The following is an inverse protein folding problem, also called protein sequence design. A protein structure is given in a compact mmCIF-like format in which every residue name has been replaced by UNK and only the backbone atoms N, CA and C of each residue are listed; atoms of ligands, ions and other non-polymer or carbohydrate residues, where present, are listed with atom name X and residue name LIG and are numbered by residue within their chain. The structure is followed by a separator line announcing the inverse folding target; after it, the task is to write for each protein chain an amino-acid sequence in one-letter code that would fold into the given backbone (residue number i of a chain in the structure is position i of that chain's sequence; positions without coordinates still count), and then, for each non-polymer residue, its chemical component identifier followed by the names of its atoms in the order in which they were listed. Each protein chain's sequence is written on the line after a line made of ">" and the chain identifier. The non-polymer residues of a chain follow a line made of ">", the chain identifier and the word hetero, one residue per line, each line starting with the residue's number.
data_IF_909536375516
#
_entry.id   IF_909536375516
#
_cell.length_a   1.000
_cell.length_b   1.000
_cell.length_c   1.000
_cell.angle_alpha   90.00
_cell.angle_beta   90.00
_cell.angle_gamma   90.00
#
_symmetry.space_group_name_H-M   'P 1'
#
loop_
_entity.id
_entity.type
_entity.pdbx_description
1 polymer ?
#
# COMPACT_ATOMS: atom_id res chain seq x y z
N UNK A 1 -30.20 -22.46 -13.15
CA UNK A 1 -28.54 -22.65 -12.10
C UNK A 1 -28.41 -22.08 -11.27
N UNK A 2 -28.14 -22.08 -10.37
CA UNK A 2 -27.63 -21.72 -9.10
C UNK A 2 -26.07 -21.93 -9.36
N UNK A 3 -25.24 -21.10 -9.73
CA UNK A 3 -24.27 -21.36 -9.53
C UNK A 3 -23.67 -21.20 -8.32
N UNK A 4 -23.51 -22.23 -7.73
CA UNK A 4 -22.81 -21.86 -6.33
C UNK A 4 -21.36 -21.93 -6.27
N UNK A 5 -20.98 -20.28 -6.49
CA UNK A 5 -19.49 -19.89 -6.29
C UNK A 5 -18.88 -20.60 -5.22
N UNK A 6 -17.75 -21.41 -5.03
CA UNK A 6 -16.72 -21.27 -4.22
C UNK A 6 -16.15 -20.32 -3.49
N UNK A 7 -16.27 -19.35 -3.26
CA UNK A 7 -16.23 -18.29 -2.25
C UNK A 7 -16.44 -18.64 -1.11
N UNK A 8 -15.33 -19.52 -0.73
CA UNK A 8 -14.79 -20.23 0.54
C UNK A 8 -15.64 -18.96 2.24
N UNK A 9 -16.22 -19.51 2.74
CA UNK A 9 -16.74 -19.14 3.94
C UNK A 9 -15.64 -18.94 4.77
N UNK A 10 -14.94 -17.37 4.86
CA UNK A 10 -14.34 -16.58 5.89
C UNK A 10 -15.13 -16.96 7.12
N UNK A 11 -14.35 -17.38 7.85
CA UNK A 11 -14.77 -17.79 9.22
C UNK A 11 -15.05 -16.84 10.26
N UNK A 12 -14.74 -15.51 9.70
CA UNK A 12 -14.88 -14.70 10.34
C UNK A 12 -14.92 -13.06 9.83
N UNK A 13 -16.35 -13.06 9.55
CA UNK A 13 -16.47 -11.47 8.66
C UNK A 13 -16.19 -10.40 9.33
N UNK A 14 -16.09 -10.11 10.46
CA UNK A 14 -15.29 -8.89 11.24
C UNK A 14 -13.88 -9.73 12.35
N UNK A 15 -12.97 -9.51 11.56
CA UNK A 15 -11.56 -9.85 12.33
C UNK A 15 -11.52 -8.64 13.71
N UNK A 16 -11.23 -7.89 12.84
CA UNK A 16 -11.56 -6.51 13.47
C UNK A 16 -12.46 -5.88 14.43
N UNK A 17 -13.52 -5.94 14.68
CA UNK A 17 -14.38 -5.26 15.13
C UNK A 17 -14.87 -4.62 14.62
N UNK A 18 -14.55 -3.92 12.96
CA UNK A 18 -15.16 -2.71 12.44
C UNK A 18 -16.67 -2.50 12.72
N UNK A 19 -16.79 -1.48 12.80
CA UNK A 19 -18.73 -1.32 12.74
C UNK A 19 -19.06 -1.35 11.21
N UNK A 20 -20.54 -1.56 11.73
CA UNK A 20 -21.14 -1.57 10.24
C UNK A 20 -21.70 0.09 9.59
N UNK A 21 -20.82 0.64 8.58
CA UNK A 21 -20.97 1.88 8.27
C UNK A 21 -21.86 2.21 7.08
N UNK A 22 -22.63 3.31 7.05
CA UNK A 22 -23.23 3.40 5.64
C UNK A 22 -22.63 3.31 4.35
N UNK A 23 -23.13 2.92 3.37
CA UNK A 23 -22.80 2.84 1.81
C UNK A 23 -22.68 4.22 1.11
N UNK A 24 -22.27 4.45 0.71
CA UNK A 24 -21.73 5.76 -0.37
C UNK A 24 -23.16 6.10 -1.06
N UNK A 25 -23.73 7.31 -0.56
CA UNK A 25 -25.01 7.53 -2.42
C UNK A 25 -23.61 7.67 -3.43
N UNK A 26 -25.41 7.45 -4.37
CA UNK A 26 -24.55 7.19 -6.04
C UNK A 26 -23.57 8.56 -6.28
N UNK A 27 -22.08 8.10 -6.93
CA UNK A 27 -21.71 8.98 -7.57
C UNK A 27 -20.34 9.61 -6.06
N UNK A 28 -19.08 8.28 -6.74
CA UNK A 28 -18.06 8.45 -6.72
C UNK A 28 -17.40 9.66 -7.74
N UNK A 29 -17.26 10.74 -7.45
CA UNK A 29 -17.02 11.79 -8.18
C UNK A 29 -15.04 11.58 -9.04
N UNK A 30 -14.63 11.59 -9.92
CA UNK A 30 -13.12 11.27 -10.51
C UNK A 30 -11.98 12.09 -9.93
N UNK A 31 -12.51 13.35 -8.82
CA UNK A 31 -11.98 13.93 -8.31
C UNK A 31 -11.66 14.03 -6.37
N UNK A 32 -12.10 12.21 -6.31
CA UNK A 32 -11.67 12.17 -4.65
C UNK A 32 -10.93 12.32 -4.12
N UNK A 33 -9.70 12.11 -4.92
CA UNK A 33 -8.31 12.20 -4.46
C UNK A 33 -7.51 13.44 -4.19
N UNK A 34 -8.28 14.16 -4.69
CA UNK A 34 -7.85 16.08 -4.98
C UNK A 34 -8.92 16.04 -2.97
N UNK A 35 -9.52 15.49 -2.67
CA UNK A 35 -10.72 15.30 -1.67
C UNK A 35 -10.26 15.10 -0.52
N UNK A 36 -9.57 13.70 -0.42
CA UNK A 36 -8.65 13.35 0.03
C UNK A 36 -7.99 13.77 1.44
N UNK A 37 -7.33 14.67 0.76
CA UNK A 37 -6.68 15.75 1.86
C UNK A 37 -6.80 16.23 2.78
N UNK A 38 -7.99 16.28 2.85
CA UNK A 38 -8.93 17.30 3.52
C UNK A 38 -9.80 15.94 4.96
N UNK A 39 -10.33 14.80 4.21
CA UNK A 39 -10.68 13.66 4.99
C UNK A 39 -9.73 12.71 5.93
N UNK A 40 -8.70 12.51 5.00
CA UNK A 40 -7.65 11.27 5.88
C UNK A 40 -6.87 12.61 6.33
N UNK A 41 -6.89 12.48 7.34
CA UNK A 41 -5.72 13.11 8.40
C UNK A 41 -4.05 13.02 7.74
N UNK A 42 -3.43 14.01 7.72
CA UNK A 42 -2.15 13.74 6.99
C UNK A 42 -1.13 12.94 7.13
N UNK A 43 -1.16 11.97 6.21
CA UNK A 43 -0.28 10.79 6.56
C UNK A 43 0.78 10.60 7.96
N UNK A 44 0.23 9.59 8.65
CA UNK A 44 1.41 9.46 10.17
C UNK A 44 1.98 8.06 10.44
N UNK A 45 3.12 8.42 10.72
CA UNK A 45 3.51 7.19 11.20
C UNK A 45 3.96 7.31 12.85
N UNK A 46 4.38 6.26 13.78
CA UNK A 46 4.55 6.29 15.35
C UNK A 46 5.50 7.31 15.23
N UNK A 47 4.94 8.17 16.58
CA UNK A 47 6.30 9.16 17.05
C UNK A 47 6.45 8.08 18.38
N UNK A 48 7.77 9.02 18.77
CA UNK A 48 8.26 8.45 20.25
C UNK A 48 7.14 9.01 21.47
N UNK A 49 6.62 10.01 21.25
CA UNK A 49 5.26 10.02 22.15
C UNK A 49 3.82 9.51 22.11
N UNK A 50 3.75 8.62 21.15
CA UNK A 50 2.58 7.39 20.87
C UNK A 50 2.32 6.15 21.78
N UNK A 51 3.92 5.69 21.91
CA UNK A 51 4.58 4.68 22.86
C UNK A 51 5.47 4.61 24.23
N UNK A 52 4.70 4.18 25.32
CA UNK A 52 5.40 3.56 26.11
C UNK A 52 6.47 2.75 26.10
N UNK A 53 7.86 3.97 26.14
CA UNK A 53 9.34 3.51 26.11
C UNK A 53 9.88 2.56 25.64
N UNK A 54 9.06 1.09 25.41
CA UNK A 54 10.07 0.11 24.89
C UNK A 54 10.48 0.30 23.47
N UNK A 55 9.77 0.56 22.58
CA UNK A 55 10.47 1.02 21.10
C UNK A 55 10.57 2.11 21.12
N UNK A 56 10.55 3.54 22.19
CA UNK A 56 10.73 5.25 21.90
C UNK A 56 12.09 4.92 21.00
N UNK A 57 13.13 3.97 21.93
CA UNK A 57 14.33 4.21 21.48
C UNK A 57 14.89 3.75 20.46
N UNK A 58 13.86 3.08 19.11
CA UNK A 58 14.35 2.47 18.03
C UNK A 58 13.57 3.38 16.95
N UNK A 59 12.35 4.01 17.43
CA UNK A 59 11.42 5.07 16.45
C UNK A 59 12.53 5.74 15.74
N UNK A 60 12.69 6.83 14.38
CA UNK A 60 13.39 7.10 14.01
C UNK A 60 13.43 8.62 14.57
N UNK A 61 14.02 9.12 14.34
CA UNK A 61 13.94 11.02 14.88
C UNK A 61 14.20 11.48 14.12
N UNK A 62 13.72 11.19 12.46
CA UNK A 62 13.91 12.07 11.63
C UNK A 62 12.31 11.31 11.09
N UNK A 63 11.53 12.63 10.21
CA UNK A 63 10.28 11.96 9.70
C UNK A 63 10.82 10.92 8.22
N UNK A 64 10.00 10.66 8.03
CA UNK A 64 9.95 9.32 6.82
C UNK A 64 10.12 10.38 5.24
N UNK A 65 9.98 11.46 5.04
CA UNK A 65 9.67 12.43 4.48
C UNK A 65 10.46 13.61 4.93
N UNK A 66 11.70 14.90 4.40
CA UNK A 66 11.00 15.80 4.96
C UNK A 66 10.51 16.88 4.36
N UNK A 67 10.22 17.68 5.24
CA UNK A 67 9.16 18.82 4.98
C UNK A 67 9.35 19.79 3.25
N UNK A 68 10.33 19.75 2.95
CA UNK A 68 10.56 20.36 1.53
C UNK A 68 10.42 19.17 0.85
N UNK A 69 10.83 17.78 1.12
CA UNK A 69 10.87 16.37 0.19
C UNK A 69 9.40 16.35 -0.67
N UNK A 70 9.69 16.81 -2.17
CA UNK A 70 8.46 16.67 -2.83
C UNK A 70 9.18 15.94 -3.97
N UNK A 71 8.92 15.75 -4.87
CA UNK A 71 8.27 14.72 -6.19
C UNK A 71 7.80 15.27 -7.18
N UNK A 72 8.58 15.43 -8.86
CA UNK A 72 7.75 15.95 -10.02
C UNK A 72 6.33 14.45 -9.93
N UNK A 73 7.41 12.62 -10.34
CA UNK A 73 6.57 11.80 -10.60
C UNK A 73 7.13 11.02 -9.62
N UNK A 74 6.56 10.05 -9.45
CA UNK A 74 6.60 8.80 -8.60
C UNK A 74 5.78 7.59 -9.43
N UNK A 75 6.41 6.47 -8.66
CA UNK A 75 6.05 5.10 -9.68
C UNK A 75 5.56 4.10 -8.42
N UNK A 76 4.48 3.69 -8.34
CA UNK A 76 4.27 2.64 -7.52
C UNK A 76 3.78 1.03 -8.24
N UNK A 77 5.30 0.07 -8.07
CA UNK A 77 5.07 -1.18 -8.50
C UNK A 77 4.23 -1.89 -7.97
N UNK A 78 3.23 -2.41 -8.42
CA UNK A 78 2.21 -3.58 -7.73
C UNK A 78 2.93 -4.84 -7.83
N UNK A 79 2.69 -5.97 -7.15
CA UNK A 79 3.43 -7.31 -7.44
C UNK A 79 2.91 -8.21 -8.17
N UNK A 80 2.13 -7.98 -9.17
CA UNK A 80 0.84 -8.46 -10.16
C UNK A 80 1.72 -9.10 -10.97
N UNK A 81 1.84 -10.51 -10.92
CA UNK A 81 2.06 -11.21 -12.33
C UNK A 81 2.04 -10.88 -13.74
N UNK A 82 1.41 -10.07 -14.05
CA UNK A 82 1.46 -9.38 -15.10
C UNK A 82 2.12 -8.06 -15.61
N UNK A 83 3.15 -7.97 -14.62
CA UNK A 83 4.30 -7.27 -14.84
C UNK A 83 5.67 -8.63 -15.85
N UNK A 84 5.50 -9.71 -15.66
CA UNK A 84 6.28 -10.29 -16.43
C UNK A 84 6.34 -9.67 -18.00
N UNK A 85 7.11 -9.66 -18.95
CA UNK A 85 7.30 -9.82 -19.98
C UNK A 85 6.62 -8.20 -20.50
N UNK A 86 6.31 -7.80 -19.85
CA UNK A 86 5.88 -5.46 -19.83
C UNK A 86 7.08 -5.20 -20.22
N UNK A 87 8.07 -5.39 -20.01
CA UNK A 87 9.27 -4.50 -20.74
C UNK A 87 9.00 -3.14 -19.95
N UNK A 88 8.25 -2.79 -18.97
CA UNK A 88 8.46 -1.46 -18.06
C UNK A 88 9.35 -0.82 -17.58
N UNK A 89 10.07 -1.93 -17.08
CA UNK A 89 11.37 -1.42 -16.60
C UNK A 89 12.01 -0.15 -16.61
N UNK A 90 12.43 0.60 -17.80
CA UNK A 90 13.32 0.92 -18.36
C UNK A 90 12.36 2.86 -17.85
N UNK A 91 10.83 2.79 -18.20
CA UNK A 91 9.99 3.51 -17.59
C UNK A 91 9.89 3.81 -16.46
N UNK A 92 9.98 2.45 -15.76
CA UNK A 92 9.79 2.88 -14.19
C UNK A 92 11.08 3.36 -13.22
N UNK A 93 12.03 3.33 -14.13
CA UNK A 93 13.14 4.02 -13.39
C UNK A 93 13.58 5.16 -13.85
N UNK A 94 12.90 6.08 -14.73
CA UNK A 94 12.68 7.25 -15.47
C UNK A 94 11.69 8.13 -13.95
N UNK A 95 11.33 7.69 -12.89
CA UNK A 95 10.64 8.61 -11.78
C UNK A 95 11.39 8.66 -10.86
N UNK A 96 11.36 9.80 -10.34
CA UNK A 96 11.94 9.96 -9.30
C UNK A 96 12.17 9.44 -7.73
N UNK A 97 10.40 9.06 -7.63
CA UNK A 97 10.72 8.08 -6.67
C UNK A 97 9.89 6.77 -7.10
N UNK A 98 10.47 5.26 -6.73
CA UNK A 98 10.01 4.54 -6.67
C UNK A 98 9.82 3.62 -5.86
N UNK A 99 8.27 3.69 -5.24
CA UNK A 99 7.78 2.88 -4.76
C UNK A 99 7.60 0.97 -4.62
N UNK A 100 7.63 0.36 -3.78
CA UNK A 100 7.98 -1.34 -4.04
C UNK A 100 7.00 -2.07 -2.59
N UNK A 101 6.76 -3.10 -2.90
CA UNK A 101 5.85 -3.62 -1.74
C UNK A 101 6.52 -5.25 -1.03
N UNK A 102 6.74 -5.39 0.33
CA UNK A 102 6.91 -6.52 0.76
C UNK A 102 8.29 -7.17 0.33
N UNK A 103 8.43 -8.61 -0.14
CA UNK A 103 9.63 -9.04 -0.42
C UNK A 103 9.89 -9.20 -2.22
N UNK A 104 8.84 -8.28 -2.83
CA UNK A 104 9.46 -8.36 -4.25
C UNK A 104 10.64 -7.56 -4.90
N UNK A 105 11.12 -8.57 -5.22
CA UNK A 105 13.07 -8.19 -5.88
C UNK A 105 12.56 -7.18 -7.11
N UNK A 106 13.97 -6.88 -7.49
CA UNK A 106 14.37 -6.39 -8.98
C UNK A 106 15.00 -7.44 -9.30
N UNK A 107 15.89 -8.06 -8.92
CA UNK A 107 17.53 -8.42 -9.43
C UNK A 107 16.47 -10.04 -9.90
N UNK A 108 16.56 -9.80 -11.61
CA UNK A 108 15.93 -10.46 -12.25
C UNK A 108 15.18 -10.63 -12.60
N UNK A 109 14.47 -9.53 -13.06
CA UNK A 109 13.49 -8.83 -13.48
C UNK A 109 13.09 -7.35 -13.68
N UNK A 110 14.74 -6.94 -13.89
CA UNK A 110 14.70 -5.56 -13.96
C UNK A 110 14.18 -4.97 -15.46
N UNK A 111 14.24 -5.97 -16.75
CA UNK A 111 13.50 -5.64 -17.89
C UNK A 111 11.80 -5.57 -17.47
N UNK A 112 11.66 -6.35 -16.80
CA UNK A 112 10.10 -5.81 -16.25
C UNK A 112 9.59 -4.85 -15.69
N UNK A 113 10.43 -4.98 -14.66
CA UNK A 113 10.20 -4.10 -13.39
C UNK A 113 11.00 -3.04 -12.68
N UNK A 114 11.78 -2.93 -13.38
CA UNK A 114 13.23 -1.84 -13.24
C UNK A 114 14.14 -2.00 -12.12
N UNK A 115 15.05 -1.30 -11.69
CA UNK A 115 16.17 -1.56 -11.06
C UNK A 115 16.14 -0.78 -9.42
N UNK A 116 15.28 0.44 -9.91
CA UNK A 116 15.20 1.63 -8.56
C UNK A 116 14.27 0.90 -7.22
N UNK A 117 14.71 1.16 -6.31
CA UNK A 117 14.03 1.38 -5.51
C UNK A 117 13.83 2.34 -4.25
N UNK A 118 13.27 3.35 -3.77
CA UNK A 118 13.62 4.72 -3.16
C UNK A 118 13.11 4.22 -2.00
N UNK A 119 11.55 3.69 -1.73
CA UNK A 119 11.17 3.14 -0.49
C UNK A 119 10.35 1.94 -0.51
N UNK A 120 10.08 1.07 0.37
CA UNK A 120 9.02 -0.49 0.45
C UNK A 120 8.66 -0.26 1.36
N UNK A 121 7.25 -0.10 1.05
CA UNK A 121 6.34 -0.71 2.27
C UNK A 121 6.06 -2.36 2.27
N UNK A 122 6.06 -2.54 3.70
CA UNK A 122 6.14 -3.78 4.20
C UNK A 122 5.03 -4.25 5.43
N UNK A 123 4.07 -5.38 5.29
CA UNK A 123 3.17 -5.53 6.21
C UNK A 123 3.77 -6.62 7.24
N UNK A 124 3.79 -6.28 8.32
CA UNK A 124 4.37 -6.89 9.92
C UNK A 124 4.58 -8.62 9.44
N UNK A 125 4.04 -8.69 8.46
CA UNK A 125 4.13 -10.45 8.68
C UNK A 125 5.52 -10.60 7.43
N UNK A 126 6.04 -9.71 6.93
CA UNK A 126 7.48 -9.84 6.00
C UNK A 126 8.17 -9.56 7.21
N UNK A 127 8.21 -8.80 8.27
CA UNK A 127 8.91 -8.23 9.33
C UNK A 127 8.93 -9.22 9.99
N UNK A 128 8.57 -10.12 10.21
CA UNK A 128 8.05 -11.31 11.58
C UNK A 128 8.20 -12.65 11.04
N UNK A 129 8.41 -13.28 9.56
CA UNK A 129 8.73 -14.72 9.28
C UNK A 129 9.38 -14.94 8.39
N UNK A 130 10.62 -16.18 9.24
CA UNK A 130 11.55 -16.72 9.00
C UNK A 130 12.26 -16.64 7.40
N UNK A 131 10.98 -16.59 6.68
CA UNK A 131 11.05 -16.88 5.04
C UNK A 131 11.77 -16.05 4.41
N UNK A 132 11.20 -14.71 4.94
CA UNK A 132 12.13 -13.15 4.31
C UNK A 132 12.76 -12.93 4.72
N UNK A 133 13.94 -13.61 5.61
CA UNK A 133 15.47 -13.30 6.30
C UNK A 133 15.17 -11.47 6.26
N UNK A 134 14.36 -10.79 6.88
CA UNK A 134 14.27 -9.86 7.41
C UNK A 134 15.43 -8.63 7.53
N UNK A 135 15.90 -9.38 8.74
CA UNK A 135 17.29 -8.23 9.31
C UNK A 135 18.42 -8.55 8.37
N UNK A 136 18.78 -9.76 7.68
CA UNK A 136 19.85 -9.98 6.97
C UNK A 136 19.60 -9.52 5.29
N UNK A 137 18.37 -9.33 4.81
CA UNK A 137 18.70 -9.52 3.73
C UNK A 137 19.44 -8.27 3.02
N UNK A 138 19.58 -7.97 1.84
CA UNK A 138 19.78 -6.65 1.47
C UNK A 138 18.75 -5.89 0.73
N UNK A 139 17.62 -6.75 0.23
CA UNK A 139 16.44 -6.19 0.15
C UNK A 139 16.08 -4.87 0.85
N UNK A 140 16.29 -5.08 2.23
CA UNK A 140 15.67 -3.84 3.05
C UNK A 140 16.44 -2.79 3.07
N UNK A 141 17.90 -3.01 2.74
CA UNK A 141 19.02 -2.00 3.15
C UNK A 141 19.11 -0.90 2.42
N UNK A 142 19.49 0.43 3.03
CA UNK A 142 19.97 1.51 1.69
C UNK A 142 18.58 2.41 1.28
N UNK A 143 17.49 2.30 2.18
CA UNK A 143 15.85 2.52 1.38
C UNK A 143 15.16 2.99 2.81
N UNK A 144 14.45 3.83 1.99
CA UNK A 144 13.09 4.04 3.03
C UNK A 144 12.32 3.17 3.34
N UNK A 145 11.88 2.56 4.68
CA UNK A 145 10.85 1.30 4.86
C UNK A 145 9.72 2.05 5.87
N UNK A 146 9.15 1.68 5.00
CA UNK A 146 7.44 1.86 6.04
C UNK A 146 7.12 0.56 6.49
N UNK A 147 6.59 0.16 7.50
CA UNK A 147 5.31 -1.02 8.13
C UNK A 147 4.11 -1.09 8.53
N UNK A 148 3.47 -1.88 8.37
CA UNK A 148 2.28 -1.59 8.81
C UNK A 148 1.49 -2.69 9.33
N UNK A 149 1.18 -2.97 10.31
CA UNK A 149 0.04 -4.35 10.91
C UNK A 149 -1.08 -3.81 11.02
N UNK A 150 -1.57 -4.55 10.91
CA UNK A 150 -3.26 -4.52 11.08
C UNK A 150 -3.35 -4.37 13.15
N UNK A 151 -4.59 -3.33 13.47
CA UNK A 151 -4.60 -3.53 14.58
C UNK A 151 -6.13 -3.66 14.83
N UNK A 152 -6.89 -3.71 15.61
CA UNK A 152 -8.35 -3.86 16.18
C UNK A 152 -9.07 -2.37 16.18
N UNK A 153 -10.02 -2.24 14.87
CA UNK A 153 -10.72 -0.79 14.94
C UNK A 153 -10.42 0.26 15.79
N UNK A 154 -11.17 -0.33 17.19
CA UNK A 154 -10.82 0.83 17.70
C UNK A 154 -9.86 0.97 19.03
N UNK A 155 -9.10 0.18 19.01
CA UNK A 155 -7.82 -0.30 19.94
C UNK A 155 -6.92 0.83 20.22
N UNK A 156 -6.50 1.67 21.20
CA UNK A 156 -5.45 2.15 21.29
C UNK A 156 -4.27 2.17 21.21
N UNK A 157 -2.93 2.71 20.86
CA UNK A 157 -1.50 2.66 20.34
C UNK A 157 -0.91 1.43 21.31
N UNK A 158 -1.57 1.77 22.83
CA UNK A 158 -0.91 0.71 23.81
C UNK A 158 -1.50 -0.81 23.89
N UNK A 159 -2.53 -1.04 23.41
CA UNK A 159 -2.94 -2.15 23.32
C UNK A 159 -2.59 -3.09 22.28
N UNK A 160 -2.60 -2.55 20.89
CA UNK A 160 -2.33 -3.04 19.79
C UNK A 160 -0.58 -3.06 19.86
N UNK A 161 0.07 -2.16 20.10
CA UNK A 161 1.61 -2.77 20.73
C UNK A 161 1.64 -3.98 21.52
N UNK A 162 0.76 -4.62 22.46
CA UNK A 162 1.18 -5.68 23.19
C UNK A 162 0.33 -6.66 22.36
N UNK A 163 -0.25 -6.60 22.02
CA UNK A 163 -1.06 -7.93 21.07
C UNK A 163 -1.33 -7.59 19.41
N UNK A 164 -0.03 -7.27 18.72
CA UNK A 164 -0.08 -6.94 17.13
C UNK A 164 -0.23 -8.30 17.12
N UNK A 165 -0.92 -8.06 15.41
CA UNK A 165 -1.30 -9.25 14.31
C UNK A 165 -0.07 -9.95 14.17
N UNK A 166 1.06 -9.57 14.05
CA UNK A 166 2.12 -10.28 13.62
C UNK A 166 3.31 -9.83 14.75
N UNK A 167 4.26 -10.61 15.31
CA UNK A 167 5.26 -10.32 16.37
C UNK A 167 6.12 -9.64 15.91
N UNK A 168 6.50 -8.47 15.28
CA UNK A 168 7.23 -7.79 14.40
C UNK A 168 8.48 -7.32 15.62
N UNK A 169 7.97 -7.04 16.71
CA UNK A 169 8.57 -5.93 17.43
C UNK A 169 10.19 -6.23 17.47
N UNK A 170 10.30 -7.67 17.83
CA UNK A 170 11.64 -7.90 18.24
C UNK A 170 12.66 -7.78 17.00
N UNK A 171 12.17 -8.55 15.60
CA UNK A 171 13.04 -8.43 14.26
C UNK A 171 13.07 -6.66 13.88
N UNK A 172 11.84 -5.83 14.17
CA UNK A 172 12.15 -4.06 13.73
C UNK A 172 13.34 -3.68 14.80
N UNK A 173 12.95 -3.89 16.09
CA UNK A 173 14.08 -3.24 16.99
C UNK A 173 15.66 -3.59 17.26
N UNK A 174 16.00 -5.95 16.47
CA UNK A 174 17.10 -6.17 16.36
C UNK A 174 17.91 -5.00 14.75
N UNK A 175 16.80 -5.00 13.80
CA UNK A 175 17.05 -4.56 12.33
C UNK A 175 17.13 -3.23 12.82
N UNK A 176 16.32 -1.79 13.83
CA UNK A 176 16.91 -0.83 13.70
C UNK A 176 18.07 -0.65 14.71
N UNK A 177 18.77 -1.82 15.63
CA UNK A 177 19.78 -1.97 16.26
C UNK A 177 20.81 -2.15 15.35
N UNK A 178 21.11 -3.04 14.13
CA UNK A 178 22.03 -3.19 13.15
C UNK A 178 22.59 -2.14 12.23
N UNK A 179 21.56 -1.40 12.20
CA UNK A 179 20.90 -0.01 11.01
C UNK A 179 20.60 0.99 11.31
N UNK A 180 21.40 1.59 12.98
CA UNK A 180 21.20 2.58 13.40
C UNK A 180 20.82 3.93 12.33
N UNK A 181 20.65 4.14 11.34
CA UNK A 181 20.97 5.28 10.37
C UNK A 181 19.71 4.96 9.36
N UNK A 182 18.71 4.06 9.65
CA UNK A 182 17.79 3.45 8.44
C UNK A 182 16.90 4.21 8.82
N UNK A 183 16.21 4.95 8.00
CA UNK A 183 14.65 5.64 7.52
C UNK A 183 13.94 4.31 7.93
N UNK A 184 13.26 3.62 8.76
CA UNK A 184 12.50 2.96 8.81
C UNK A 184 11.29 3.21 10.39
N UNK A 185 10.24 3.56 9.52
CA UNK A 185 9.29 3.82 10.26
C UNK A 185 7.70 2.69 10.41
N UNK A 186 6.71 2.63 11.06
CA UNK A 186 6.00 2.30 11.21
C UNK A 186 4.73 2.83 11.29
N UNK A 187 3.37 2.49 10.75
CA UNK A 187 2.74 3.38 10.13
C UNK A 187 2.01 3.02 11.40
N UNK A 188 1.32 4.59 11.75
CA UNK A 188 0.36 4.76 13.29
C UNK A 188 -1.02 4.04 12.32
N UNK A 189 -1.61 2.87 13.59
CA UNK A 189 -2.43 1.74 13.33
C UNK A 189 -4.03 2.40 13.19
N UNK A 190 -4.39 3.36 13.68
CA UNK A 190 -5.33 4.54 13.15
C UNK A 190 -5.92 4.36 11.94
N UNK A 191 -4.39 5.23 11.19
CA UNK A 191 -4.20 5.45 9.57
C UNK A 191 -4.72 4.55 8.82
N UNK A 192 -4.61 3.80 9.19
CA UNK A 192 -5.04 1.95 8.00
C UNK A 192 -6.74 2.44 8.19
N UNK A 193 -7.13 2.72 9.48
CA UNK A 193 -9.02 2.30 9.78
C UNK A 193 -9.51 3.96 9.20
N UNK A 194 -8.99 5.07 9.50
CA UNK A 194 -9.21 6.36 8.17
C UNK A 194 -9.32 5.98 7.20
N UNK A 195 -8.11 5.37 6.32
CA UNK A 195 -8.39 5.15 4.80
C UNK A 195 -9.43 4.16 4.45
N UNK A 196 -9.65 2.84 5.67
CA UNK A 196 -11.10 2.11 5.42
C UNK A 196 -12.45 2.80 5.38
N UNK A 197 -12.30 3.83 6.42
CA UNK A 197 -13.27 4.70 6.46
C UNK A 197 -13.42 5.70 5.35
N UNK A 198 -12.44 6.06 4.56
CA UNK A 198 -12.55 6.96 3.35
C UNK A 198 -12.93 6.00 1.74
N UNK A 199 -12.69 5.12 1.96
CA UNK A 199 -12.37 3.90 0.53
C UNK A 199 -14.56 3.47 0.95
N UNK A 200 -14.90 2.86 2.16
CA UNK A 200 -16.31 2.74 2.20
C UNK A 200 -17.30 4.00 1.74
N UNK A 201 -16.74 5.12 2.66
CA UNK A 201 -17.72 6.67 2.29
C UNK A 201 -17.70 6.49 0.90
N UNK A 202 -16.73 5.87 0.08
CA UNK A 202 -17.17 6.51 -1.49
C UNK A 202 -16.80 4.94 -2.42
N UNK A 203 -17.77 4.20 -1.83
CA UNK A 203 -18.19 2.76 -2.18
C UNK A 203 -19.28 2.21 -1.74
N UNK A 204 -20.02 2.13 -3.11
CA UNK A 204 -21.88 1.87 -3.13
C UNK A 204 -22.07 0.38 -2.35
N UNK A 205 -21.40 0.18 -1.93
CA UNK A 205 -20.94 -1.77 -1.58
C UNK A 205 -20.18 -1.80 -0.54
N UNK A 206 -21.08 -2.54 0.80
CA UNK A 206 -20.16 -2.85 1.79
C UNK A 206 -18.89 -3.49 1.45
N UNK A 207 -18.06 -3.43 1.69
CA UNK A 207 -17.10 -3.23 1.42
C UNK A 207 -16.13 -4.76 2.51
N UNK A 208 -14.63 -5.06 2.85
CA UNK A 208 -14.16 -5.89 3.49
C UNK A 208 -13.93 -5.40 4.96
N UNK A 209 -13.88 -6.03 6.24
CA UNK A 209 -13.98 -5.50 7.11
C UNK A 209 -12.53 -5.51 7.83
N UNK A 210 -11.85 -5.30 6.66
CA UNK A 210 -10.15 -5.66 6.62
C UNK A 210 -8.79 -4.17 6.64
N UNK A 211 -8.11 -3.96 6.95
CA UNK A 211 -7.67 -2.52 6.47
C UNK A 211 -7.17 -2.96 4.81
N UNK A 212 -6.93 -1.58 4.49
CA UNK A 212 -6.89 -1.54 2.96
C UNK A 212 -5.59 -2.35 2.77
N UNK A 213 -5.55 -2.44 0.93
CA UNK A 213 -3.83 -2.78 0.82
C UNK A 213 -2.70 -1.96 0.79
N UNK A 214 -1.73 -2.53 0.67
CA UNK A 214 -0.10 -1.26 0.69
C UNK A 214 -0.33 -1.07 -0.74
N UNK A 215 -1.14 -1.03 -1.68
CA UNK A 215 -0.80 -0.59 -2.57
C UNK A 215 -1.43 0.82 -2.53
N UNK A 216 -2.89 1.30 -1.92
CA UNK A 216 -3.94 1.93 -1.50
C UNK A 216 -3.28 2.77 -0.20
N UNK A 217 -2.72 2.56 0.65
CA UNK A 217 -1.62 3.32 1.37
C UNK A 217 -0.47 3.34 0.67
N UNK A 218 0.27 3.30 0.01
CA UNK A 218 1.15 3.64 -0.58
C UNK A 218 1.01 4.75 -1.68
N UNK A 219 -0.57 4.70 -2.16
CA UNK A 219 -0.75 6.24 -2.98
C UNK A 219 -1.20 7.26 -1.96
N UNK A 220 -1.79 7.17 -0.82
CA UNK A 220 -2.10 7.58 0.10
C UNK A 220 -0.99 8.47 0.72
N UNK A 221 -0.17 7.50 0.43
CA UNK A 221 1.32 8.17 1.25
C UNK A 221 1.74 9.36 0.26
N UNK A 222 2.04 8.94 -1.16
CA UNK A 222 2.49 9.60 -1.91
C UNK A 222 1.84 10.68 -2.61
N UNK A 223 0.34 10.71 -2.53
CA UNK A 223 -0.76 11.72 -2.93
C UNK A 223 0.33 13.63 -2.76
N UNK A 224 0.80 13.86 -1.52
CA UNK A 224 1.17 14.86 -0.61
C UNK A 224 2.61 15.43 -0.97
N UNK A 225 2.98 13.98 -1.80
CA UNK A 225 4.92 14.20 -1.97
C UNK A 225 4.58 14.34 -3.38
N UNK A 226 3.89 14.04 -4.45
CA UNK A 226 3.97 13.77 -5.61
C UNK A 226 2.93 14.57 -6.26
N UNK A 227 3.74 15.04 -7.56
CA UNK A 227 2.88 15.74 -8.76
C UNK A 227 1.70 15.14 -9.10
N UNK A 228 2.67 13.58 -9.67
CA UNK A 228 1.71 12.87 -10.23
C UNK A 228 1.67 11.66 -9.80
N UNK A 229 1.47 10.52 -9.36
CA UNK A 229 1.30 9.30 -8.86
C UNK A 229 0.91 8.20 -10.44
N UNK A 230 2.23 7.48 -10.63
CA UNK A 230 2.06 6.50 -11.63
C UNK A 230 1.77 5.23 -11.04
N UNK A 231 1.04 4.15 -11.36
CA UNK A 231 0.66 2.98 -10.60
C UNK A 231 0.81 1.77 -11.81
N UNK A 232 1.29 0.97 -11.33
CA UNK A 232 1.52 -0.40 -12.62
C UNK A 232 1.46 -1.54 -11.97
N UNK A 233 0.30 -2.34 -13.38
CA UNK A 233 -0.62 -3.10 -12.72
C UNK A 233 -1.24 -3.61 -11.56
N UNK A 234 -1.57 -2.55 -10.47
CA UNK A 234 -2.60 -2.11 -9.78
C UNK A 234 -3.80 -2.56 -10.58
N UNK A 235 -4.48 -2.14 -11.53
CA UNK A 235 -5.80 -2.66 -12.72
C UNK A 235 -4.71 -3.46 -13.45
N UNK A 236 -5.20 -4.91 -13.62
CA UNK A 236 -4.81 -6.13 -14.21
C UNK A 236 -5.02 -5.49 -15.68
N UNK A 237 -3.78 -5.39 -16.80
CA UNK A 237 -4.09 -5.45 -18.04
C UNK A 237 -4.65 -7.22 -18.80
N UNK A 238 -4.17 -6.71 -19.77
CA UNK A 238 -4.72 -7.67 -20.76
C UNK A 238 -3.92 -8.95 -20.74
N UNK A 239 -2.59 -9.02 -19.94
CA UNK A 239 -1.70 -9.76 -19.41
C UNK A 239 -2.39 -10.73 -18.56
N UNK A 240 -3.39 -10.17 -17.75
CA UNK A 240 -4.52 -11.00 -16.90
C UNK A 240 -3.97 -12.40 -16.70
N UNK A 241 -3.67 -12.51 -15.66
CA UNK A 241 -3.41 -14.20 -15.06
C UNK A 241 -3.55 -14.70 -13.96
N UNK A 242 -3.78 -16.01 -13.99
CA UNK A 242 -4.16 -16.76 -12.33
C UNK A 242 -2.75 -16.74 -11.51
N UNK A 243 -1.70 -16.25 -11.94
CA UNK A 243 -0.24 -16.03 -11.09
C UNK A 243 -0.61 -14.87 -10.34
N UNK A 244 -0.21 -14.98 -8.63
CA UNK A 244 -0.03 -14.03 -8.20
C UNK A 244 0.72 -12.96 -8.49
N UNK A 245 1.92 -13.39 -8.22
CA UNK A 245 3.14 -12.45 -7.91
C UNK A 245 3.95 -12.78 -9.06
N UNK A 246 4.78 -11.71 -9.67
CA UNK A 246 5.55 -12.02 -10.93
C UNK A 246 6.98 -12.97 -10.62
N UNK A 247 7.78 -12.58 -9.28
CA UNK A 247 8.57 -13.60 -8.90
C UNK A 247 8.32 -15.30 -8.21
N UNK A 248 7.16 -15.22 -8.14
CA UNK A 248 6.77 -16.69 -7.83
C UNK A 248 5.94 -17.39 -8.83
N UNK A 249 5.82 -18.57 -8.83
CA UNK A 249 5.05 -19.01 -10.05
C UNK A 249 3.19 -19.91 -9.16
N UNK A 250 2.98 -19.32 -7.74
CA UNK A 250 2.44 -19.10 -7.00
C UNK A 250 1.03 -19.25 -7.95
N UNK A 251 -0.08 -19.61 -8.01
CA UNK A 251 -1.58 -19.37 -8.40
C UNK A 251 -2.30 -19.39 -7.77
N UNK A 252 -2.97 -18.05 -7.50
CA UNK A 252 -3.54 -17.69 -6.78
C UNK A 252 -3.97 -16.23 -6.77
N UNK A 253 -5.71 -16.60 -7.84
CA UNK A 253 -6.31 -15.43 -8.44
C UNK A 253 -6.74 -14.53 -7.13
N UNK A 254 -7.21 -14.40 -6.07
CA UNK A 254 -7.26 -13.79 -4.96
C UNK A 254 -6.54 -12.86 -4.49
N UNK A 255 -5.60 -12.79 -5.13
CA UNK A 255 -3.98 -11.70 -4.79
C UNK A 255 -4.55 -10.73 -6.41
N UNK A 256 -5.43 -10.81 -7.14
CA UNK A 256 -5.90 -10.13 -8.10
C UNK A 256 -7.23 -9.38 -7.54
N UNK A 257 -8.19 -10.10 -7.00
CA UNK A 257 -9.34 -9.59 -7.04
C UNK A 257 -9.40 -9.06 -5.66
N UNK A 258 -8.82 -9.68 -4.60
CA UNK A 258 -8.87 -9.57 -2.95
C UNK A 258 -9.85 -10.19 -2.42
N UNK A 259 -9.44 -11.24 -1.51
CA UNK A 259 -10.19 -12.23 -0.39
C UNK A 259 -10.01 -11.36 1.09
N UNK A 260 -8.93 -10.78 2.10
CA UNK A 260 -8.52 -10.36 2.49
C UNK A 260 -8.95 -8.75 2.36
N UNK A 261 -8.50 -7.91 1.53
CA UNK A 261 -8.56 -6.57 1.42
C UNK A 261 -9.81 -6.11 0.70
N UNK A 262 -10.16 -5.31 0.97
CA UNK A 262 -11.26 -4.56 0.14
C UNK A 262 -10.87 -4.09 -1.16
N UNK A 263 -10.07 -4.79 -1.76
CA UNK A 263 -9.07 -4.80 -3.23
C UNK A 263 -9.76 -4.01 -4.26
N UNK A 264 -11.26 -4.63 -4.33
CA UNK A 264 -12.30 -4.16 -5.66
C UNK A 264 -12.56 -2.78 -5.35
N UNK A 265 -13.06 -2.66 -4.13
CA UNK A 265 -13.52 -1.06 -4.08
C UNK A 265 -12.04 -0.13 -4.01
N UNK A 266 -10.78 -0.27 -3.79
CA UNK A 266 -9.43 0.27 -3.65
C UNK A 266 -9.37 0.76 -5.71
N UNK A 267 -9.35 -0.91 -6.76
CA UNK A 267 -9.31 -0.45 -7.93
C UNK A 267 -10.25 0.06 -8.68
N UNK A 268 -11.52 -0.01 -8.12
CA UNK A 268 -12.98 1.42 -8.70
C UNK A 268 -12.30 2.87 -8.12
N UNK A 269 -11.69 2.74 -7.46
CA UNK A 269 -11.19 4.17 -6.80
C UNK A 269 -10.17 4.51 -7.44
N UNK A 270 -9.33 3.64 -7.33
CA UNK A 270 -8.03 4.58 -8.70
C UNK A 270 -8.23 4.68 -10.21
N UNK A 271 -9.62 3.26 -10.97
CA UNK A 271 -9.76 3.68 -12.02
C UNK A 271 -10.46 5.17 -11.94
N UNK A 272 -11.56 6.01 -11.21
CA UNK A 272 -12.10 6.72 -11.18
C UNK A 272 -11.31 7.77 -11.22
N UNK A 273 -10.11 8.04 -10.39
CA UNK A 273 -8.86 8.98 -10.03
C UNK A 273 -7.75 9.17 -11.30
N UNK A 274 -8.43 7.97 -12.36
CA UNK A 274 -7.02 7.88 -13.07
C UNK A 274 -7.46 8.86 -14.28
N UNK A 275 -6.09 9.41 -14.97
CA UNK A 275 -6.13 10.32 -16.49
C UNK A 275 -6.05 10.07 -17.64
N UNK A 276 -5.73 8.32 -17.56
CA UNK A 276 -4.72 7.76 -18.95
C UNK A 276 -6.43 7.27 -19.48
N UNK A 277 -6.25 7.06 -20.69
CA UNK A 277 -7.58 6.32 -21.27
C UNK A 277 -7.28 5.02 -21.13
N UNK A 278 -8.62 4.37 -20.94
CA UNK A 278 -9.32 3.13 -20.62
C UNK A 278 -8.52 1.68 -21.75
N UNK A 279 -8.69 2.20 -22.66
CA UNK A 279 -7.50 1.78 -23.84
C UNK A 279 -6.04 1.47 -23.17
N UNK A 280 -5.50 2.28 -22.77
CA UNK A 280 -4.09 2.63 -22.29
C UNK A 280 -3.67 1.63 -21.07
N UNK A 281 -4.89 1.76 -19.90
CA UNK A 281 -5.18 1.22 -18.88
C UNK A 281 -5.05 -0.19 -19.05
N UNK A 282 -5.82 -0.94 -19.89
CA UNK A 282 -6.44 -1.54 -20.35
C UNK A 282 -5.40 -2.97 -20.94
N UNK A 283 -4.25 -1.82 -21.77
CA UNK A 283 -3.34 -2.96 -22.95
C UNK A 283 -2.02 -3.14 -22.00
N UNK A 284 -1.91 -1.78 -21.04
CA UNK A 284 -0.64 -1.72 -20.23
C UNK A 284 -0.75 -1.94 -18.60
N UNK A 285 -1.99 -1.97 -18.42
CA UNK A 285 -2.21 -1.58 -16.48
C UNK A 285 -1.25 -0.39 -16.08
N UNK A 286 -0.84 0.38 -16.76
CA UNK A 286 -0.92 2.00 -16.58
C UNK A 286 -1.75 2.82 -15.82
N UNK A 287 -1.82 3.28 -14.58
CA UNK A 287 -2.57 4.95 -14.78
C UNK A 287 -1.54 5.62 -13.56
N UNK A 288 -2.30 6.77 -14.11
CA UNK A 288 -1.57 7.80 -13.84
C UNK A 288 -2.95 9.02 -12.80
N UNK A 289 -2.79 9.17 -11.58
CA UNK A 289 -3.39 9.36 -10.81
C UNK A 289 -2.98 11.46 -10.24
N UNK A 290 -3.26 12.14 -10.44
CA UNK A 290 -2.84 13.80 -9.48
C UNK A 290 -2.68 13.35 -8.22
N UNK A 291 -1.07 13.89 -7.98
CA UNK A 291 -1.34 14.71 -6.46
C UNK A 291 -1.91 15.59 -6.12
N UNK A 292 -1.99 15.80 -4.44
CA UNK A 292 -2.52 16.87 -4.28
C UNK A 292 -1.86 18.33 -5.09
N UNK A 293 -0.75 18.44 -4.90
CA UNK A 293 -0.38 19.49 -5.59
C UNK A 293 -0.27 19.92 -7.50
N UNK A 294 -0.98 18.85 -8.09
CA UNK A 294 -1.47 18.59 -9.46
C UNK A 294 -1.95 20.15 -9.96
N UNK A 295 -2.16 20.88 -11.03
CA UNK A 295 -2.29 21.24 -11.63
C UNK A 295 -3.94 20.95 -11.47
N UNK A 296 -4.61 20.25 -11.84
CA UNK A 296 -6.05 19.40 -11.20
C UNK A 296 -6.23 19.63 -10.24
N UNK A 297 -5.56 19.53 -8.88
CA UNK A 297 -6.45 19.37 -7.91
C UNK A 297 -6.48 20.81 -7.64
N UNK A 298 -5.16 21.82 -7.78
CA UNK A 298 -5.36 23.38 -7.87
C UNK A 298 -6.71 24.49 -8.20
N UNK A 299 -6.71 23.81 -9.35
CA UNK A 299 -7.98 24.21 -10.33
C UNK A 299 -9.55 23.96 -9.50
N UNK A 300 -9.89 22.61 -8.22
CA UNK A 300 -11.38 22.59 -8.01
C UNK A 300 -11.25 23.18 -6.88
#
# INVERSE_FOLDING_TARGET
>A
MKESSNYGSVKNENPYNVPYRPQATNNVKSDWTCNMASRVENFRTLEKNDIDHFLTKNIPDVPLFDDNEVFGTCAIISNAATLRNSNLGYFIDQHDLVLRFNNAPTKGYEKDVGSKTTIRILNSQVVTKPQFQFVSSPLYKRLKLLMWDPSNYTSSINEWIKNPEHNFINNYILFRKSNPRSNFHIVHPQYLWRLWDYIQDHTTAHIRRNPPSSGFLGLAMLLPRCTVVNMFEFIPSERMTHRCHYYHEKVDVTCTFGIWHPLAAEKLLMLTANTMPDQTVFHTGFLSIPGYKSPICTSL
#
